data_IF_190630200224
#
_entry.id   IF_190630200224
#
_cell.length_a   1.000
_cell.length_b   1.000
_cell.length_c   1.000
_cell.angle_alpha   90.00
_cell.angle_beta   90.00
_cell.angle_gamma   90.00
#
_symmetry.space_group_name_H-M   'P 1'
#
loop_
_entity.id
_entity.type
_entity.pdbx_description
1 polymer ?
#
# COMPACT_ATOMS: atom_id res chain seq x y z
N UNK A 1 -25.28 5.48 18.88
CA UNK A 1 -24.96 4.38 19.09
C UNK A 1 -23.77 4.48 20.55
N UNK A 2 -24.22 3.74 21.44
CA UNK A 2 -23.34 3.70 22.70
C UNK A 2 -21.79 3.28 22.12
N UNK A 3 -20.81 3.87 23.01
CA UNK A 3 -19.25 3.16 22.82
C UNK A 3 -19.38 1.95 22.73
N UNK A 4 -19.89 1.29 23.64
CA UNK A 4 -19.93 -0.08 23.79
C UNK A 4 -19.81 -1.01 22.80
N UNK A 5 -21.13 -0.59 21.30
CA UNK A 5 -21.80 -1.78 20.71
C UNK A 5 -21.02 -0.87 19.39
N UNK A 6 -20.15 0.68 19.51
CA UNK A 6 -19.38 0.66 18.15
C UNK A 6 -18.06 -0.43 18.57
N UNK A 7 -17.44 -0.84 19.49
CA UNK A 7 -16.60 -1.30 19.91
C UNK A 7 -16.63 -3.07 19.53
N UNK A 8 -17.93 -2.89 19.84
CA UNK A 8 -18.55 -4.38 19.68
C UNK A 8 -18.55 -4.79 18.13
N UNK A 9 -19.51 -3.95 17.64
CA UNK A 9 -19.18 -3.98 15.97
C UNK A 9 -17.61 -4.38 15.64
N UNK A 10 -16.63 -3.41 15.86
CA UNK A 10 -15.48 -3.46 15.72
C UNK A 10 -14.65 -4.90 15.63
N UNK A 11 -14.79 -5.45 16.88
CA UNK A 11 -14.70 -6.28 17.29
C UNK A 11 -14.71 -8.01 16.40
N UNK A 12 -16.18 -7.95 15.98
CA UNK A 12 -16.89 -8.61 15.10
C UNK A 12 -16.67 -8.53 13.68
N UNK A 13 -16.14 -7.51 13.17
CA UNK A 13 -15.24 -7.17 11.85
C UNK A 13 -14.41 -7.50 12.30
N UNK A 14 -12.97 -7.13 13.16
CA UNK A 14 -11.64 -7.88 13.36
C UNK A 14 -11.61 -9.20 13.42
N UNK A 15 -12.87 -9.97 13.50
CA UNK A 15 -12.65 -11.32 13.55
C UNK A 15 -12.99 -12.54 12.66
N UNK A 16 -14.10 -11.35 11.37
CA UNK A 16 -14.29 -11.70 10.07
C UNK A 16 -12.87 -11.82 9.19
N UNK A 17 -12.44 -10.67 9.25
CA UNK A 17 -10.94 -10.52 8.68
C UNK A 17 -10.35 -12.23 8.99
N UNK A 18 -10.45 -12.63 9.78
CA UNK A 18 -9.56 -13.87 9.76
C UNK A 18 -10.42 -15.12 9.65
N UNK A 19 -11.32 -15.37 9.05
CA UNK A 19 -12.75 -16.32 8.67
C UNK A 19 -11.76 -17.13 7.63
N UNK A 20 -12.10 -18.43 8.00
CA UNK A 20 -11.28 -19.02 6.93
C UNK A 20 -12.44 -19.52 5.39
N UNK A 21 -13.55 -19.33 5.72
CA UNK A 21 -14.67 -20.44 4.99
C UNK A 21 -15.17 -19.21 3.80
N UNK A 22 -14.93 -18.19 3.94
CA UNK A 22 -15.14 -17.16 2.85
C UNK A 22 -14.36 -15.91 2.48
N UNK A 23 -13.84 -16.42 1.69
CA UNK A 23 -12.95 -14.87 0.64
C UNK A 23 -13.51 -13.68 0.88
N UNK A 24 -15.19 -14.21 0.49
CA UNK A 24 -16.16 -12.70 0.36
C UNK A 24 -16.24 -11.78 1.66
N UNK A 25 -16.06 -12.75 3.06
CA UNK A 25 -16.59 -11.89 4.12
C UNK A 25 -14.69 -11.36 4.64
N UNK A 26 -14.31 -12.39 4.59
CA UNK A 26 -13.15 -11.05 4.58
C UNK A 26 -12.43 -10.39 4.20
N UNK A 27 -12.66 -10.07 2.47
CA UNK A 27 -12.73 -8.99 1.38
C UNK A 27 -13.23 -7.51 2.18
N UNK A 28 -15.10 -7.98 2.44
CA UNK A 28 -15.88 -7.30 3.42
C UNK A 28 -15.43 -6.44 4.46
N UNK A 29 -15.42 -7.30 5.14
CA UNK A 29 -14.58 -6.91 6.62
C UNK A 29 -13.21 -6.16 6.35
N UNK A 30 -12.36 -6.57 5.70
CA UNK A 30 -11.14 -5.38 5.30
C UNK A 30 -11.70 -4.39 4.68
N UNK A 31 -12.36 -3.89 3.74
CA UNK A 31 -13.36 -2.75 3.19
C UNK A 31 -14.07 -1.99 3.90
N UNK A 32 -14.86 -2.42 4.91
CA UNK A 32 -15.28 -1.88 6.47
C UNK A 32 -14.28 -1.33 7.49
N UNK A 33 -13.15 -1.99 7.73
CA UNK A 33 -12.04 -1.23 8.38
C UNK A 33 -11.81 -0.29 7.79
N UNK A 34 -11.47 -0.16 6.06
CA UNK A 34 -10.62 0.70 5.95
C UNK A 34 -11.99 2.15 5.93
N UNK A 35 -13.41 1.82 5.89
CA UNK A 35 -13.84 2.85 5.94
C UNK A 35 -14.18 3.84 7.04
N UNK A 36 -14.11 2.67 8.25
CA UNK A 36 -13.62 3.13 9.52
C UNK A 36 -12.59 4.17 9.89
N UNK A 37 -11.64 4.22 9.04
CA UNK A 37 -10.26 4.73 9.23
C UNK A 37 -10.04 4.54 10.48
N UNK A 38 -10.37 3.50 11.28
CA UNK A 38 -9.63 3.04 12.72
C UNK A 38 -8.38 2.40 12.88
N UNK A 39 -6.94 3.67 13.55
CA UNK A 39 -5.86 3.21 13.24
C UNK A 39 -5.64 1.97 14.22
N UNK A 40 -6.63 1.38 15.47
CA UNK A 40 -6.26 -0.14 16.02
C UNK A 40 -6.83 -0.73 14.89
N UNK A 41 -7.09 -0.97 13.79
CA UNK A 41 -7.26 -2.19 12.94
C UNK A 41 -6.04 -2.21 12.19
N UNK A 42 -4.92 -1.41 12.04
CA UNK A 42 -3.49 -1.30 11.22
C UNK A 42 -2.37 -2.53 11.62
N UNK A 43 -2.47 -2.98 12.48
CA UNK A 43 -1.53 -4.12 12.95
C UNK A 43 -1.95 -5.78 12.68
N UNK A 44 -3.46 -5.70 12.75
CA UNK A 44 -4.68 -6.75 12.52
C UNK A 44 -4.28 -6.78 10.89
N UNK A 45 -4.69 -5.76 9.99
CA UNK A 45 -5.06 -5.67 8.89
C UNK A 45 -3.04 -5.97 8.10
N UNK A 46 -2.78 -5.79 8.57
CA UNK A 46 -0.86 -6.09 8.56
C UNK A 46 -0.41 -7.09 8.64
N UNK A 47 -1.09 -7.82 9.55
CA UNK A 47 -1.20 -9.21 9.61
C UNK A 47 -1.39 -10.20 8.92
N UNK A 48 -2.86 -10.13 8.61
CA UNK A 48 -3.96 -10.15 7.60
C UNK A 48 -3.27 -10.95 5.93
N UNK A 49 -2.63 -9.40 5.85
CA UNK A 49 -2.20 -9.01 4.32
C UNK A 49 -0.93 -10.23 3.91
N UNK A 50 0.10 -10.05 5.59
CA UNK A 50 0.88 -11.05 4.85
C UNK A 50 0.27 -12.60 5.15
N UNK A 51 -0.66 -13.43 5.72
CA UNK A 51 -1.17 -14.80 5.21
C UNK A 51 -2.18 -14.61 4.57
N UNK A 52 -2.97 -13.68 3.76
CA UNK A 52 -3.71 -13.90 2.99
C UNK A 52 -3.41 -14.18 1.86
N UNK A 53 -3.70 -15.47 1.25
CA UNK A 53 -3.41 -15.91 -0.36
C UNK A 53 -4.33 -15.37 -1.38
N UNK A 54 -5.68 -15.06 -1.55
CA UNK A 54 -6.71 -14.71 -2.03
C UNK A 54 -6.36 -13.29 -2.50
N UNK A 55 -6.10 -13.19 -4.03
CA UNK A 55 -5.80 -11.65 -4.62
C UNK A 55 -6.55 -10.49 -4.07
N UNK A 56 -7.99 -10.82 -4.09
CA UNK A 56 -8.98 -10.09 -4.18
C UNK A 56 -8.64 -9.92 -2.88
N UNK A 57 -9.04 -10.22 -1.79
CA UNK A 57 -8.66 -10.03 -0.59
C UNK A 57 -7.75 -9.16 -0.23
N UNK A 58 -6.36 -9.65 -0.55
CA UNK A 58 -5.27 -8.49 -0.63
C UNK A 58 -5.95 -7.39 -0.92
N UNK A 59 -5.85 -6.81 -2.19
CA UNK A 59 -6.02 -5.40 -2.64
C UNK A 59 -7.39 -4.96 -2.04
N UNK A 60 -8.56 -5.70 -1.39
CA UNK A 60 -9.13 -5.15 -0.44
C UNK A 60 -8.82 -4.32 1.29
N UNK A 61 -7.20 -5.12 1.41
CA UNK A 61 -6.38 -5.40 2.81
C UNK A 61 -5.41 -3.89 2.39
N UNK A 62 -5.23 -3.86 1.38
CA UNK A 62 -3.73 -3.07 0.82
C UNK A 62 -4.88 -1.65 0.47
N UNK A 63 -5.83 -1.59 0.29
CA UNK A 63 -7.16 -0.19 0.26
C UNK A 63 -7.77 0.09 1.38
N UNK A 64 -7.89 -0.67 2.32
CA UNK A 64 -8.12 -0.21 3.92
C UNK A 64 -7.09 0.53 4.64
N UNK A 65 -5.60 -0.03 4.49
CA UNK A 65 -4.90 0.17 5.39
C UNK A 65 -3.89 1.53 4.26
N UNK A 66 -4.13 1.91 3.28
CA UNK A 66 -4.58 3.13 2.49
C UNK A 66 -5.46 4.27 3.51
N UNK A 67 -6.14 3.75 2.62
CA UNK A 67 -7.48 4.86 3.56
C UNK A 67 -7.32 5.68 5.01
N UNK A 68 -6.82 4.09 5.95
CA UNK A 68 -6.36 4.28 7.19
C UNK A 68 -5.39 5.26 7.39
N UNK A 69 -4.11 5.54 6.36
CA UNK A 69 -3.27 6.01 6.28
C UNK A 69 -1.83 6.49 7.37
N UNK A 70 -1.54 5.16 8.11
CA UNK A 70 -0.42 4.76 8.97
C UNK A 70 0.37 4.29 8.10
N UNK A 71 1.67 5.18 8.55
CA UNK A 71 3.03 4.71 7.82
C UNK A 71 3.45 3.14 8.28
N UNK A 72 2.87 2.13 9.29
CA UNK A 72 3.35 1.30 9.98
C UNK A 72 2.95 0.75 8.51
N UNK A 73 1.91 0.62 8.30
CA UNK A 73 1.69 -0.22 7.02
C UNK A 73 2.99 -0.48 5.63
N UNK A 74 3.25 0.79 5.61
CA UNK A 74 4.11 1.23 4.38
C UNK A 74 4.92 -0.10 3.83
N UNK A 75 5.80 -0.09 4.55
CA UNK A 75 6.60 -1.82 4.37
C UNK A 75 6.06 -3.15 3.68
N UNK A 76 4.99 -3.60 4.66
CA UNK A 76 4.26 -4.40 4.32
C UNK A 76 3.50 -5.12 3.05
N UNK A 77 2.93 -2.92 2.38
CA UNK A 77 2.41 -2.69 1.19
C UNK A 77 3.73 -2.83 -0.07
N UNK A 78 4.76 -2.70 0.54
CA UNK A 78 5.89 -2.30 -0.37
C UNK A 78 6.43 -3.68 -0.65
N UNK A 79 6.39 -4.79 0.34
CA UNK A 79 7.04 -5.94 -0.28
C UNK A 79 5.64 -6.69 -0.96
N UNK A 80 4.46 -6.34 -1.25
CA UNK A 80 3.27 -6.61 -2.29
C UNK A 80 3.66 -5.99 -3.57
N UNK A 81 4.39 -4.68 -3.55
CA UNK A 81 4.69 -3.76 -4.48
C UNK A 81 6.27 -4.92 -5.34
N UNK A 82 6.75 -5.13 -4.90
CA UNK A 82 8.30 -6.04 -4.74
C UNK A 82 7.44 -7.13 -5.41
N UNK A 83 6.58 -7.89 -4.94
CA UNK A 83 6.22 -9.17 -5.26
C UNK A 83 5.80 -8.98 -6.92
N UNK A 84 5.08 -7.87 -7.18
CA UNK A 84 4.01 -7.60 -8.22
C UNK A 84 4.93 -7.24 -9.34
N UNK A 85 5.90 -6.85 -8.92
CA UNK A 85 6.82 -5.26 -10.33
C UNK A 85 7.57 -6.87 -10.78
N UNK A 86 8.23 -8.27 -9.90
CA UNK A 86 9.05 -9.17 -10.25
C UNK A 86 8.32 -10.21 -11.19
N UNK A 87 7.05 -9.84 -11.15
CA UNK A 87 6.34 -10.93 -11.98
C UNK A 87 6.51 -10.99 -13.25
N UNK A 88 6.53 -12.37 -14.18
CA UNK A 88 6.49 -12.16 -15.51
C UNK A 88 5.55 -11.23 -16.55
N UNK A 89 4.54 -11.32 -15.24
CA UNK A 89 2.94 -9.92 -16.18
C UNK A 89 2.63 -9.23 -14.81
N UNK A 90 2.82 -8.48 -15.14
CA UNK A 90 2.31 -7.30 -14.20
C UNK A 90 0.72 -7.20 -14.29
N UNK A 91 0.11 -7.32 -13.14
CA UNK A 91 -1.03 -6.56 -13.24
C UNK A 91 -1.17 -5.37 -12.88
N UNK A 92 -1.54 -4.44 -13.66
CA UNK A 92 -1.41 -2.94 -13.54
C UNK A 92 -2.60 -2.49 -12.36
N UNK A 93 -3.81 -3.37 -12.83
CA UNK A 93 -4.53 -2.61 -11.68
C UNK A 93 -4.39 -3.51 -10.07
N UNK A 94 -4.03 -4.04 -9.97
CA UNK A 94 -3.38 -4.76 -8.77
C UNK A 94 -2.40 -3.34 -8.30
N UNK A 95 -1.46 -3.28 -9.22
CA UNK A 95 -0.42 -2.40 -9.33
C UNK A 95 -0.63 -0.87 -8.81
N UNK A 96 -1.64 -0.32 -9.48
CA UNK A 96 -2.51 0.59 -9.60
C UNK A 96 -2.98 1.08 -7.41
N UNK A 97 -3.98 -0.14 -6.98
CA UNK A 97 -4.35 -0.40 -5.86
C UNK A 97 -3.26 -0.45 -5.09
N UNK A 98 -1.97 -0.67 -5.18
CA UNK A 98 -0.84 -0.88 -4.27
C UNK A 98 0.24 0.54 -4.06
N UNK A 99 0.00 1.39 -5.27
CA UNK A 99 0.71 2.30 -5.40
C UNK A 99 -0.20 3.93 -4.49
N UNK A 100 -1.70 3.72 -5.33
CA UNK A 100 -1.96 4.71 -4.92
C UNK A 100 -2.24 4.82 -3.51
N UNK A 101 -2.50 3.37 -2.42
CA UNK A 101 -2.06 3.22 -0.99
C UNK A 101 -0.96 3.98 -0.15
N UNK A 102 0.07 3.34 -0.56
CA UNK A 102 1.03 4.36 -0.84
C UNK A 102 1.32 5.59 -0.95
N UNK A 103 0.87 6.20 -1.61
CA UNK A 103 0.35 8.10 -2.08
C UNK A 103 -0.54 8.20 -0.60
N UNK A 104 -1.50 7.43 -0.49
CA UNK A 104 -2.48 7.77 0.61
C UNK A 104 -1.47 7.76 1.67
N UNK A 105 -0.96 7.44 2.25
CA UNK A 105 -0.31 6.74 3.64
C UNK A 105 0.78 8.08 4.15
N UNK A 106 1.07 8.38 2.29
CA UNK A 106 2.13 9.60 2.48
C UNK A 106 3.49 9.69 3.54
N UNK A 107 3.77 8.45 3.13
CA UNK A 107 4.90 7.58 3.69
C UNK A 107 6.01 7.57 2.23
N UNK A 108 7.04 8.96 2.22
CA UNK A 108 8.53 9.10 1.29
C UNK A 108 9.19 8.06 1.23
N UNK A 109 9.43 6.98 2.03
CA UNK A 109 10.05 5.56 2.20
C UNK A 109 9.63 4.58 0.88
N UNK A 110 8.06 4.51 0.33
CA UNK A 110 7.70 4.03 -0.48
C UNK A 110 8.49 4.47 -1.87
N UNK A 111 8.63 5.83 -2.04
CA UNK A 111 9.67 6.14 -3.45
C UNK A 111 10.76 5.12 -4.10
N UNK A 112 11.52 4.98 -2.74
CA UNK A 112 12.65 4.04 -2.83
C UNK A 112 12.41 2.65 -4.00
N UNK A 113 11.03 2.21 -3.26
CA UNK A 113 10.95 1.17 -4.03
C UNK A 113 9.92 1.11 -5.40
N UNK A 114 8.94 2.04 -5.23
CA UNK A 114 8.09 2.71 -6.90
C UNK A 114 9.61 3.21 -8.08
N UNK A 115 10.65 3.84 -7.35
CA UNK A 115 11.48 4.45 -8.13
C UNK A 115 11.80 3.81 -9.49
N UNK A 116 12.10 2.06 -9.37
CA UNK A 116 12.02 1.15 -10.40
C UNK A 116 11.33 1.52 -11.54
N UNK A 117 10.33 2.03 -11.48
CA UNK A 117 8.96 2.04 -12.80
C UNK A 117 9.13 3.16 -13.29
N UNK A 118 9.94 4.19 -12.73
CA UNK A 118 10.02 5.21 -13.55
C UNK A 118 11.16 5.03 -14.72
N UNK A 119 12.05 3.87 -15.01
CA UNK A 119 12.58 3.26 -16.49
C UNK A 119 12.05 2.66 -16.87
N UNK A 120 10.39 1.72 -16.62
CA UNK A 120 9.96 1.24 -17.42
C UNK A 120 9.67 1.85 -18.81
N UNK A 121 9.58 0.77 -19.64
CA UNK A 121 9.35 0.74 -21.05
C UNK A 121 7.79 0.96 -21.32
N UNK A 122 7.18 0.29 -20.10
CA UNK A 122 5.42 0.36 -20.42
C UNK A 122 4.99 1.78 -19.41
N UNK A 123 4.35 2.69 -20.38
CA UNK A 123 4.15 4.10 -20.46
C UNK A 123 2.99 4.38 -18.84
N UNK A 124 2.18 2.88 -18.77
CA UNK A 124 1.31 3.11 -18.11
C UNK A 124 1.95 2.93 -16.58
N UNK A 125 3.04 2.18 -16.62
CA UNK A 125 3.58 1.42 -15.51
C UNK A 125 4.60 3.15 -15.31
N UNK A 126 5.04 3.51 -15.88
CA UNK A 126 5.89 5.17 -15.63
C UNK A 126 5.06 6.31 -15.36
N UNK A 127 4.40 6.45 -15.78
CA UNK A 127 3.12 7.19 -15.51
C UNK A 127 2.54 7.30 -14.25
N UNK A 128 2.20 5.79 -13.68
CA UNK A 128 1.89 5.61 -12.38
C UNK A 128 3.09 5.88 -11.63
N UNK A 129 3.98 5.55 -11.84
CA UNK A 129 5.30 5.80 -10.88
C UNK A 129 5.57 7.67 -10.80
N UNK A 130 5.53 8.37 -12.07
CA UNK A 130 5.36 10.11 -12.13
C UNK A 130 4.41 10.14 -11.08
N UNK A 131 3.39 9.83 -11.24
CA UNK A 131 2.03 10.46 -10.01
C UNK A 131 2.60 10.48 -9.07
N UNK A 132 3.02 9.33 -8.74
CA UNK A 132 3.05 8.92 -7.01
C UNK A 132 4.93 9.89 -6.22
N UNK A 133 5.79 10.26 -7.16
CA UNK A 133 6.36 11.17 -6.71
C UNK A 133 6.03 12.60 -7.37
N UNK A 134 5.36 12.54 -7.81
CA UNK A 134 4.90 14.43 -8.27
C UNK A 134 3.85 14.23 -6.85
N UNK A 135 3.18 13.44 -6.48
CA UNK A 135 1.60 13.81 -5.53
C UNK A 135 3.53 13.82 -3.62
N UNK A 136 4.15 13.07 -3.69
CA UNK A 136 4.91 12.75 -2.48
C UNK A 136 6.41 14.01 -2.25
N UNK A 137 6.69 13.66 -3.57
CA UNK A 137 8.20 14.55 -3.32
C UNK A 137 8.14 15.20 -4.52
N UNK A 138 7.33 16.43 -4.70
CA UNK A 138 7.05 17.53 -6.01
C UNK A 138 8.40 17.55 -6.81
N UNK A 139 9.41 17.74 -5.82
CA UNK A 139 10.84 18.42 -6.16
C UNK A 139 11.97 17.45 -7.02
N UNK A 140 11.37 16.02 -6.99
CA UNK A 140 12.07 14.55 -7.13
C UNK A 140 12.69 14.71 -8.27
N UNK A 141 12.19 15.16 -9.80
CA UNK A 141 13.05 16.02 -11.00
C UNK A 141 14.46 16.44 -10.34
N UNK A 142 14.87 17.15 -9.76
CA UNK A 142 15.80 17.98 -9.05
C UNK A 142 16.48 17.48 -8.00
N UNK A 143 15.80 16.27 -7.28
CA UNK A 143 17.16 15.77 -6.47
C UNK A 143 17.53 15.15 -7.36
N UNK A 144 16.83 14.09 -7.74
CA UNK A 144 17.53 13.19 -9.10
C UNK A 144 18.50 13.76 -9.71
N UNK A 145 18.28 14.80 -10.34
CA UNK A 145 19.36 15.29 -11.19
C UNK A 145 20.43 16.17 -10.87
N UNK A 146 20.31 16.08 -9.70
CA UNK A 146 22.05 16.98 -8.61
C UNK A 146 22.81 15.89 -8.30
N UNK A 147 21.97 14.49 -7.89
CA UNK A 147 22.28 13.50 -7.37
C UNK A 147 22.48 11.88 -7.90
N UNK A 148 22.41 11.94 -9.49
CA UNK A 148 22.12 10.63 -10.30
C UNK A 148 23.54 10.50 -10.43
N UNK A 149 24.45 11.49 -10.56
CA UNK A 149 26.12 10.94 -11.25
C UNK A 149 26.66 9.60 -9.84
N UNK A 150 26.11 9.32 -8.92
CA UNK A 150 26.59 8.47 -8.16
C UNK A 150 25.85 7.51 -7.42
N UNK A 151 24.78 7.75 -7.37
CA UNK A 151 23.61 6.91 -6.78
C UNK A 151 22.41 6.58 -7.38
N UNK A 152 22.09 5.18 -6.45
CA UNK A 152 20.48 4.76 -7.49
C UNK A 152 19.32 5.64 -6.54
N UNK A 153 18.47 5.72 -7.48
CA UNK A 153 17.03 6.13 -6.80
C UNK A 153 16.74 5.79 -5.13
N UNK A 154 16.55 4.40 -5.18
CA UNK A 154 16.83 3.43 -4.03
C UNK A 154 17.30 4.43 -2.70
N UNK A 155 19.04 4.43 -2.96
CA UNK A 155 19.63 5.26 -2.20
C UNK A 155 19.01 6.46 -1.54
N UNK A 156 19.07 7.50 -2.99
CA UNK A 156 18.55 8.80 -2.59
C UNK A 156 17.35 8.99 -1.57
N UNK A 157 16.33 8.11 -2.04
CA UNK A 157 15.57 8.54 -0.79
C UNK A 157 15.60 7.44 0.59
N UNK A 158 16.06 6.61 0.55
CA UNK A 158 16.46 5.85 2.10
C UNK A 158 17.14 6.75 2.73
N UNK A 159 18.04 7.96 1.94
CA UNK A 159 18.93 8.55 3.41
C UNK A 159 18.20 9.52 4.00
N UNK A 160 16.87 10.38 3.18
CA UNK A 160 16.54 11.50 3.36
C UNK A 160 15.41 10.93 4.70
N UNK A 161 15.53 9.41 4.92
CA UNK A 161 14.59 9.37 6.04
C UNK A 161 14.92 9.20 7.74
#
# INVERSE_FOLDING_TARGET
MSWHNENAQFNEIMNQLFQKESWHNRAEAAKQLGLMKDGRAVNLLCKALKTENNETVQNKIIEALGKIGNAKATMVIVDKLKEEINKKFIDKFRLTYIIESLINIKDKRSLAYIGPLLSSKDEDLKKLAENAFDILEPNWREIIEKQTKEKSIEEIFKIKI
#
